data_IF_805878670999
#
_entry.id   IF_805878670999
#
_cell.length_a   1.000
_cell.length_b   1.000
_cell.length_c   1.000
_cell.angle_alpha   90.00
_cell.angle_beta   90.00
_cell.angle_gamma   90.00
#
_symmetry.space_group_name_H-M   'P 1'
#
loop_
_entity.id
_entity.type
_entity.pdbx_description
1 polymer ?
#
# COMPACT_ATOMS: atom_id res chain seq x y z
N UNK A 1 8.13 -8.49 -1.78
CA UNK A 1 6.84 -8.92 -2.43
C UNK A 1 6.14 -10.23 -2.55
N UNK A 2 5.32 -10.81 -2.52
CA UNK A 2 4.62 -12.31 -2.64
C UNK A 2 3.64 -12.12 -3.41
N UNK A 3 3.78 -13.16 -4.80
CA UNK A 3 2.24 -12.86 -5.40
C UNK A 3 2.17 -14.35 -5.35
N UNK A 4 0.49 -14.69 -5.49
CA UNK A 4 0.08 -15.82 -5.24
C UNK A 4 -1.74 -15.70 -6.25
N UNK A 5 -1.78 -16.43 -6.93
CA UNK A 5 -3.08 -16.33 -7.93
C UNK A 5 -3.32 -14.62 -8.41
N UNK A 6 -4.14 -14.51 -7.92
CA UNK A 6 -4.22 -12.85 -8.07
C UNK A 6 -4.25 -11.87 -7.15
N UNK A 7 -3.54 -12.53 -5.86
CA UNK A 7 -3.22 -11.41 -4.71
C UNK A 7 -1.71 -11.30 -4.64
N UNK A 8 -0.98 -9.84 -4.20
CA UNK A 8 -0.18 -9.76 -3.99
C UNK A 8 0.42 -9.08 -2.71
N UNK A 9 0.95 -9.73 -1.70
CA UNK A 9 1.51 -9.06 -0.80
C UNK A 9 2.81 -8.14 -0.86
N UNK A 10 2.15 -7.10 0.04
CA UNK A 10 3.66 -6.02 -0.25
C UNK A 10 4.29 -5.77 1.41
N UNK A 11 5.53 -5.86 1.03
CA UNK A 11 6.03 -4.99 2.67
C UNK A 11 6.88 -3.91 2.19
N UNK A 12 6.88 -3.09 2.81
CA UNK A 12 7.56 -2.04 2.45
C UNK A 12 7.79 -0.90 3.73
N UNK A 13 8.60 -0.03 4.17
CA UNK A 13 8.89 1.42 4.68
C UNK A 13 8.32 2.49 4.09
N UNK A 14 7.46 3.30 4.64
CA UNK A 14 7.50 4.50 3.99
C UNK A 14 7.80 5.40 5.17
N UNK A 15 8.61 6.95 4.06
CA UNK A 15 9.03 7.59 4.97
C UNK A 15 7.83 8.94 5.01
N UNK A 16 7.81 9.50 5.67
CA UNK A 16 6.55 10.57 6.01
C UNK A 16 6.78 12.03 6.53
N UNK A 17 6.75 12.70 6.02
CA UNK A 17 7.33 13.87 6.68
C UNK A 17 5.88 14.96 6.77
N UNK A 18 5.42 15.73 7.88
CA UNK A 18 4.81 16.60 8.14
C UNK A 18 5.14 18.09 7.69
N UNK A 19 4.31 18.82 6.60
CA UNK A 19 5.22 19.43 6.01
C UNK A 19 5.01 21.07 6.81
N UNK A 20 3.91 20.94 7.65
CA UNK A 20 3.67 21.77 8.28
C UNK A 20 4.52 21.75 9.86
N UNK A 21 5.02 21.29 10.64
CA UNK A 21 5.56 20.74 11.28
C UNK A 21 7.21 20.37 11.44
N UNK A 22 7.74 19.92 10.00
CA UNK A 22 8.84 19.55 9.31
C UNK A 22 9.09 18.33 9.85
N UNK A 23 8.47 17.64 11.41
CA UNK A 23 8.73 16.21 11.64
C UNK A 23 8.61 14.96 10.74
N UNK A 24 9.42 14.00 10.67
CA UNK A 24 9.71 13.10 9.87
C UNK A 24 9.21 11.48 10.97
N UNK A 25 8.38 10.70 10.24
CA UNK A 25 8.19 9.35 11.07
C UNK A 25 8.98 8.08 9.25
N UNK A 26 9.26 7.03 10.54
CA UNK A 26 9.21 6.06 9.67
C UNK A 26 8.33 5.13 10.21
N UNK A 27 7.31 4.20 9.01
CA UNK A 27 6.10 3.67 9.08
C UNK A 27 6.51 2.68 8.45
N UNK A 28 6.27 0.77 9.51
CA UNK A 28 6.26 -0.37 8.42
C UNK A 28 4.67 0.17 8.20
N UNK A 29 4.59 -1.03 6.91
CA UNK A 29 3.37 -1.05 6.26
C UNK A 29 4.03 -2.62 5.19
N UNK A 30 2.65 -3.64 5.99
CA UNK A 30 2.29 -4.53 5.27
C UNK A 30 0.78 -4.30 4.29
N UNK A 31 1.27 -4.34 2.50
CA UNK A 31 -0.30 -3.99 2.20
C UNK A 31 -0.58 -5.54 1.17
N UNK A 32 -1.95 -5.61 0.93
CA UNK A 32 -2.30 -6.41 0.31
C UNK A 32 -3.19 -6.47 -0.56
N UNK A 33 -2.78 -6.91 -1.65
CA UNK A 33 -3.78 -6.20 -3.56
C UNK A 33 -4.17 -7.22 -4.01
N UNK A 34 -5.48 -7.14 -4.47
CA UNK A 34 -6.23 -8.18 -5.86
C UNK A 34 -5.98 -7.47 -7.06
N UNK A 35 -5.60 -8.29 -8.02
CA UNK A 35 -5.29 -7.91 -9.54
C UNK A 35 -6.50 -8.31 -9.69
N UNK A 36 -7.07 -7.74 -11.21
CA UNK A 36 -8.08 -8.41 -12.04
C UNK A 36 -7.63 -8.04 -13.35
N UNK A 37 -7.24 -8.89 -14.66
CA UNK A 37 -7.31 -9.02 -15.91
C UNK A 37 -8.44 -8.09 -16.20
N UNK A 38 -8.18 -6.78 -17.43
CA UNK A 38 -9.46 -6.48 -18.03
C UNK A 38 -8.71 -6.68 -19.39
N UNK A 39 -9.96 -6.38 -20.34
CA UNK A 39 -9.63 -6.60 -21.66
C UNK A 39 -8.52 -5.67 -22.25
N UNK A 40 -7.91 -5.49 -23.71
CA UNK A 40 -7.29 -4.59 -24.16
C UNK A 40 -7.48 -3.63 -24.10
N UNK A 41 -7.38 -2.28 -24.36
CA UNK A 41 -5.70 -1.95 -24.17
C UNK A 41 -5.65 -1.52 -22.68
N UNK A 42 -6.62 -2.62 -21.25
CA UNK A 42 -6.86 -1.63 -19.79
C UNK A 42 -5.51 -2.64 -19.24
N UNK A 43 -5.46 -3.90 -19.62
CA UNK A 43 -4.65 -5.00 -18.78
C UNK A 43 -5.29 -5.03 -17.15
N UNK A 44 -3.79 -5.39 -16.50
CA UNK A 44 -3.38 -6.00 -15.36
C UNK A 44 -4.49 -4.59 -14.12
N UNK A 45 -5.26 -4.67 -13.17
CA UNK A 45 -5.43 -3.42 -12.59
C UNK A 45 -5.56 -4.26 -10.81
N UNK A 46 -5.62 -3.62 -9.93
CA UNK A 46 -5.81 -3.64 -8.88
C UNK A 46 -7.41 -3.53 -8.14
N UNK A 47 -8.35 -4.31 -7.94
CA UNK A 47 -9.65 -3.99 -7.97
C UNK A 47 -10.06 -4.12 -6.27
N UNK A 48 -8.77 -4.48 -5.61
CA UNK A 48 -9.22 -4.53 -4.05
C UNK A 48 -8.20 -4.16 -3.39
N UNK A 49 -8.24 -3.75 -2.61
CA UNK A 49 -6.48 -3.41 -1.36
C UNK A 49 -6.93 -3.12 0.01
N UNK A 50 -6.14 -3.25 0.98
CA UNK A 50 -5.99 -3.19 2.14
C UNK A 50 -4.08 -2.87 2.69
N UNK A 51 -4.26 -2.16 3.52
CA UNK A 51 -2.67 -2.15 4.21
C UNK A 51 -3.16 -1.79 5.75
N UNK A 52 -1.95 -2.16 6.81
CA UNK A 52 -2.02 -2.31 7.56
C UNK A 52 -0.67 -1.73 7.90
N UNK A 53 -0.46 -0.96 8.89
CA UNK A 53 0.64 -0.30 9.80
C UNK A 53 0.98 -0.07 11.07
N UNK A 54 2.10 0.17 11.38
CA UNK A 54 2.69 -0.02 12.50
C UNK A 54 2.38 1.23 13.46
N UNK A 55 2.73 2.19 12.77
CA UNK A 55 1.76 3.32 13.36
C UNK A 55 0.90 4.20 12.66
N UNK A 56 -0.04 4.56 13.60
CA UNK A 56 -1.47 5.08 12.96
C UNK A 56 -1.28 6.34 13.14
N UNK A 57 -1.53 6.98 11.76
CA UNK A 57 -1.74 8.63 11.65
C UNK A 57 -2.63 9.35 11.81
N UNK A 58 -3.98 8.71 12.22
CA UNK A 58 -4.85 9.27 12.35
C UNK A 58 -5.25 10.40 13.14
N UNK A 59 -6.32 11.05 12.33
CA UNK A 59 -6.46 12.24 12.38
C UNK A 59 -7.25 12.76 13.91
N UNK A 60 -6.48 13.63 15.11
CA UNK A 60 -6.49 14.29 16.26
C UNK A 60 -7.68 15.25 15.84
#
# INVERSE_FOLDING_TARGET
MIIKDDWCAIRYTVKIKNLDTGEEILQNTMEFVKFKMNPEPIGVRVVEGWALSDINIGAQ
#
